data_IF_854239771857
#
_entry.id   IF_854239771857
#
_cell.length_a   1.000
_cell.length_b   1.000
_cell.length_c   1.000
_cell.angle_alpha   90.00
_cell.angle_beta   90.00
_cell.angle_gamma   90.00
#
_symmetry.space_group_name_H-M   'P 1'
#
loop_
_entity.id
_entity.type
_entity.pdbx_description
1 polymer ?
#
# COMPACT_ATOMS: atom_id res chain seq x y z
N UNK A 1 16.85 -143.70 -45.22
CA UNK A 1 16.86 -142.21 -44.77
C UNK A 1 17.21 -140.98 -45.40
N UNK A 2 17.28 -141.18 -46.65
CA UNK A 2 17.92 -139.77 -47.55
C UNK A 2 16.44 -139.17 -47.69
N UNK A 3 15.20 -139.67 -47.97
CA UNK A 3 14.19 -139.03 -48.23
C UNK A 3 13.49 -138.23 -47.06
N UNK A 4 13.93 -138.40 -45.72
CA UNK A 4 13.34 -137.96 -44.67
C UNK A 4 14.25 -136.60 -43.91
N UNK A 5 15.74 -136.88 -44.38
CA UNK A 5 16.20 -135.51 -44.46
C UNK A 5 16.27 -134.50 -45.45
N UNK A 6 15.69 -134.73 -46.32
CA UNK A 6 15.70 -133.78 -47.05
C UNK A 6 14.32 -133.28 -46.77
N UNK A 7 13.26 -133.99 -46.28
CA UNK A 7 12.24 -132.66 -46.14
C UNK A 7 12.52 -132.42 -44.20
N UNK A 8 13.40 -132.23 -43.55
CA UNK A 8 13.51 -131.59 -42.67
C UNK A 8 14.47 -130.57 -43.00
N UNK A 9 15.49 -130.64 -43.60
CA UNK A 9 15.97 -129.45 -44.18
C UNK A 9 15.51 -128.51 -44.92
N UNK A 10 14.39 -128.70 -45.56
CA UNK A 10 13.32 -128.09 -46.47
C UNK A 10 12.40 -127.13 -45.36
N UNK A 11 12.36 -127.39 -44.61
CA UNK A 11 11.35 -127.55 -43.03
C UNK A 11 12.62 -126.54 -42.39
N UNK A 12 13.53 -126.92 -42.47
CA UNK A 12 14.63 -125.91 -41.45
C UNK A 12 14.79 -124.63 -42.79
N UNK A 13 15.01 -124.51 -43.88
CA UNK A 13 15.18 -123.34 -44.34
C UNK A 13 13.87 -122.61 -44.75
N UNK A 14 12.47 -123.68 -44.64
CA UNK A 14 11.99 -122.44 -44.82
C UNK A 14 10.95 -121.89 -43.76
N UNK A 15 11.13 -122.38 -42.30
CA UNK A 15 11.48 -121.94 -40.79
C UNK A 15 12.31 -120.93 -40.80
N UNK A 16 13.88 -121.11 -41.09
CA UNK A 16 14.56 -119.80 -41.11
C UNK A 16 14.51 -118.78 -42.18
N UNK A 17 13.62 -118.92 -43.05
CA UNK A 17 13.01 -117.88 -44.19
C UNK A 17 12.16 -117.82 -43.54
N UNK A 18 10.97 -118.36 -43.04
CA UNK A 18 10.21 -117.37 -42.97
C UNK A 18 10.04 -116.63 -41.18
N UNK A 19 11.50 -117.16 -40.42
CA UNK A 19 11.77 -116.36 -38.96
C UNK A 19 12.34 -115.29 -39.48
N UNK A 20 13.27 -114.97 -41.01
CA UNK A 20 14.02 -113.40 -40.99
C UNK A 20 12.92 -113.04 -41.87
N UNK A 21 12.21 -113.56 -42.64
CA UNK A 21 11.03 -112.48 -42.88
C UNK A 21 10.26 -112.26 -41.98
N UNK A 22 10.07 -113.15 -41.16
CA UNK A 22 9.21 -112.00 -40.25
C UNK A 22 9.64 -111.09 -39.46
N UNK A 23 10.89 -111.59 -38.82
CA UNK A 23 11.92 -110.10 -38.55
C UNK A 23 11.85 -109.28 -39.39
N UNK A 24 12.26 -109.09 -40.81
CA UNK A 24 12.28 -108.17 -41.26
C UNK A 24 11.04 -107.33 -42.09
N UNK A 25 10.13 -108.20 -41.80
CA UNK A 25 8.71 -107.20 -41.96
C UNK A 25 8.11 -107.11 -40.45
N UNK A 26 8.78 -107.42 -39.63
CA UNK A 26 8.25 -106.42 -37.99
C UNK A 26 9.32 -105.33 -37.88
N UNK A 27 10.62 -105.10 -38.55
CA UNK A 27 11.14 -103.86 -38.93
C UNK A 27 11.05 -102.71 -39.56
N UNK A 28 10.42 -103.41 -40.73
CA UNK A 28 9.40 -102.59 -41.71
C UNK A 28 8.52 -101.93 -41.47
N UNK A 29 7.50 -102.48 -40.80
CA UNK A 29 6.57 -102.35 -39.99
C UNK A 29 6.43 -101.33 -38.53
N UNK A 30 7.21 -101.69 -37.85
CA UNK A 30 8.21 -101.00 -36.83
C UNK A 30 8.88 -99.53 -37.26
N UNK A 31 9.37 -99.34 -38.42
CA UNK A 31 10.32 -98.07 -39.20
C UNK A 31 9.45 -97.03 -39.87
N UNK A 32 8.02 -98.07 -40.40
CA UNK A 32 6.84 -97.45 -41.20
C UNK A 32 6.02 -96.75 -40.37
N UNK A 33 5.71 -97.60 -39.02
CA UNK A 33 5.45 -96.73 -37.71
C UNK A 33 5.81 -95.13 -36.92
N UNK A 34 7.60 -95.52 -37.12
CA UNK A 34 7.77 -94.19 -36.08
C UNK A 34 8.02 -93.60 -37.46
N UNK A 35 8.17 -93.84 -38.93
CA UNK A 35 8.17 -92.87 -39.45
C UNK A 35 6.93 -91.37 -39.99
N UNK A 36 5.51 -92.47 -39.93
CA UNK A 36 4.63 -92.35 -39.68
C UNK A 36 4.37 -91.20 -38.41
N UNK A 37 4.75 -91.88 -36.97
CA UNK A 37 4.41 -90.62 -35.74
C UNK A 37 5.72 -89.87 -35.87
N UNK A 38 6.64 -89.96 -36.32
CA UNK A 38 7.74 -88.80 -36.67
C UNK A 38 7.03 -87.24 -37.60
N UNK A 39 6.38 -88.00 -38.33
CA UNK A 39 5.98 -87.48 -39.67
C UNK A 39 4.67 -86.36 -38.76
N UNK A 40 3.60 -87.31 -38.13
CA UNK A 40 2.65 -86.40 -36.86
C UNK A 40 3.28 -85.30 -36.22
N UNK A 41 4.26 -85.55 -35.24
CA UNK A 41 4.91 -84.72 -34.45
C UNK A 41 6.13 -83.43 -35.11
N UNK A 42 6.10 -83.67 -36.60
CA UNK A 42 6.91 -82.60 -37.43
C UNK A 42 5.77 -81.83 -37.73
N UNK A 43 4.23 -82.47 -37.89
CA UNK A 43 3.52 -81.39 -38.44
C UNK A 43 2.81 -80.78 -37.38
N UNK A 44 2.31 -81.39 -36.14
CA UNK A 44 2.14 -80.54 -34.71
C UNK A 44 3.45 -79.91 -34.73
N UNK A 45 4.40 -80.03 -34.48
CA UNK A 45 5.42 -79.33 -33.76
C UNK A 45 5.62 -77.98 -35.04
N UNK A 46 5.33 -78.04 -36.23
CA UNK A 46 4.97 -77.02 -37.30
C UNK A 46 3.74 -75.98 -37.33
N UNK A 47 2.96 -76.58 -36.56
CA UNK A 47 1.49 -75.98 -35.99
C UNK A 47 2.10 -75.34 -35.01
N UNK A 48 1.97 -76.01 -33.75
CA UNK A 48 2.86 -75.12 -33.06
C UNK A 48 3.59 -74.03 -32.99
N UNK A 49 4.31 -74.12 -33.79
CA UNK A 49 5.48 -73.25 -33.95
C UNK A 49 5.00 -71.86 -34.88
N UNK A 50 4.09 -71.64 -36.06
CA UNK A 50 3.11 -71.29 -36.60
C UNK A 50 2.62 -70.32 -35.34
N UNK A 51 1.67 -71.05 -34.60
CA UNK A 51 0.80 -70.22 -33.58
C UNK A 51 1.58 -69.62 -32.71
N UNK A 52 2.60 -70.08 -32.20
CA UNK A 52 3.77 -69.30 -31.45
C UNK A 52 4.12 -67.90 -31.64
N UNK A 53 4.55 -67.72 -33.17
CA UNK A 53 5.39 -67.20 -33.90
C UNK A 53 3.59 -65.57 -34.22
N UNK A 54 2.65 -66.49 -34.19
CA UNK A 54 1.32 -65.50 -34.59
C UNK A 54 0.98 -64.78 -33.21
N UNK A 55 1.18 -65.26 -32.02
CA UNK A 55 0.68 -65.35 -30.37
C UNK A 55 2.13 -64.14 -29.90
N UNK A 56 3.31 -64.33 -30.46
CA UNK A 56 4.52 -63.17 -30.61
C UNK A 56 4.42 -62.27 -31.21
N UNK A 57 3.75 -61.93 -32.47
CA UNK A 57 3.51 -61.00 -33.13
C UNK A 57 2.15 -59.88 -33.07
N UNK A 58 1.39 -60.79 -32.19
CA UNK A 58 0.20 -60.01 -31.57
C UNK A 58 0.50 -59.59 -29.97
N UNK A 59 1.42 -60.03 -29.20
CA UNK A 59 2.02 -59.35 -28.36
C UNK A 59 2.90 -58.28 -28.78
N UNK A 60 3.85 -58.44 -29.47
CA UNK A 60 4.65 -57.45 -29.83
C UNK A 60 3.59 -55.92 -30.34
N UNK A 61 2.66 -56.14 -30.93
CA UNK A 61 1.48 -55.34 -31.41
C UNK A 61 0.80 -54.67 -30.15
N UNK A 62 0.62 -55.24 -29.06
CA UNK A 62 0.22 -55.12 -28.18
C UNK A 62 1.07 -54.13 -26.91
N UNK A 63 1.72 -54.85 -27.15
CA UNK A 63 3.14 -53.95 -26.26
C UNK A 63 3.46 -52.62 -26.83
N UNK A 64 3.45 -52.37 -28.35
CA UNK A 64 3.85 -51.03 -28.99
C UNK A 64 2.54 -50.16 -28.76
N UNK A 65 1.37 -51.26 -28.69
CA UNK A 65 -0.36 -50.10 -28.43
C UNK A 65 0.10 -49.76 -26.63
N UNK A 66 0.24 -50.56 -26.07
CA UNK A 66 0.43 -50.50 -24.69
C UNK A 66 1.38 -49.08 -24.42
N UNK A 67 2.54 -49.10 -24.98
CA UNK A 67 3.96 -48.08 -25.21
C UNK A 67 3.17 -46.53 -25.08
N UNK A 68 2.50 -46.41 -26.88
CA UNK A 68 1.65 -45.52 -27.33
C UNK A 68 1.17 -44.80 -26.33
N UNK A 69 0.12 -45.68 -25.70
CA UNK A 69 -0.83 -45.36 -24.50
C UNK A 69 -0.10 -44.35 -23.14
N UNK A 70 0.86 -45.57 -23.11
CA UNK A 70 1.59 -44.92 -21.76
C UNK A 70 2.14 -43.40 -22.21
N UNK A 71 3.03 -43.25 -23.02
CA UNK A 71 3.68 -41.78 -23.55
C UNK A 71 2.45 -40.85 -24.24
N UNK A 72 1.19 -40.80 -24.32
CA UNK A 72 0.19 -39.93 -24.40
C UNK A 72 -0.22 -39.84 -23.08
N UNK A 73 -0.81 -40.35 -22.51
CA UNK A 73 -1.14 -40.34 -20.97
C UNK A 73 0.13 -38.85 -19.82
N UNK A 74 1.68 -39.80 -20.33
CA UNK A 74 2.75 -38.98 -19.78
C UNK A 74 2.96 -37.44 -20.23
N UNK A 75 2.39 -37.13 -21.82
CA UNK A 75 1.91 -36.03 -22.27
C UNK A 75 1.09 -35.26 -22.02
N UNK A 76 -0.64 -35.61 -21.40
CA UNK A 76 -1.74 -35.49 -20.54
C UNK A 76 -1.57 -34.97 -19.50
N UNK A 77 -0.57 -35.78 -18.66
CA UNK A 77 -0.43 -35.73 -17.39
C UNK A 77 0.59 -34.38 -17.46
N UNK A 78 1.61 -34.19 -18.22
CA UNK A 78 2.65 -32.57 -18.07
C UNK A 78 1.72 -31.71 -18.71
N UNK A 79 0.90 -31.77 -19.51
CA UNK A 79 -0.19 -31.08 -19.94
C UNK A 79 -1.62 -30.54 -18.83
N UNK A 80 -1.92 -31.51 -17.48
CA UNK A 80 -2.54 -31.19 -16.93
C UNK A 80 -1.84 -29.83 -15.95
N UNK A 81 -0.37 -30.67 -15.57
CA UNK A 81 0.53 -29.98 -14.43
C UNK A 81 0.58 -28.61 -14.81
N UNK A 82 1.13 -28.37 -15.87
CA UNK A 82 0.68 -26.80 -16.17
C UNK A 82 -0.37 -26.10 -16.15
N UNK A 83 -1.72 -26.54 -16.78
CA UNK A 83 -3.00 -26.12 -16.31
C UNK A 83 -3.34 -25.87 -14.49
N UNK A 84 -3.27 -27.20 -14.25
CA UNK A 84 -2.75 -26.93 -12.26
C UNK A 84 -2.23 -25.57 -12.16
N UNK A 85 -0.84 -25.56 -12.05
CA UNK A 85 -0.30 -24.13 -11.85
C UNK A 85 -0.56 -22.87 -12.82
N UNK A 86 -0.89 -22.98 -13.65
CA UNK A 86 -1.72 -21.49 -14.28
C UNK A 86 -3.16 -20.89 -13.54
N UNK A 87 -4.20 -22.32 -13.14
CA UNK A 87 -5.18 -21.89 -12.59
C UNK A 87 -4.70 -21.54 -10.87
N UNK A 88 -3.99 -22.09 -10.29
CA UNK A 88 -2.89 -21.82 -8.97
C UNK A 88 -2.73 -20.35 -8.92
N UNK A 89 -1.74 -19.89 -10.03
CA UNK A 89 -1.42 -18.42 -10.70
C UNK A 89 -2.37 -17.37 -10.38
N UNK A 90 -3.72 -17.82 -11.06
CA UNK A 90 -4.76 -17.57 -11.47
C UNK A 90 -5.63 -16.93 -10.13
N UNK A 91 -5.48 -18.14 -9.28
CA UNK A 91 -6.28 -17.73 -8.26
C UNK A 91 -6.00 -17.20 -7.08
N UNK A 92 -4.45 -17.63 -6.92
CA UNK A 92 -3.78 -16.68 -6.10
C UNK A 92 -3.26 -14.63 -6.44
N UNK A 93 -3.49 -14.58 -8.03
CA UNK A 93 -3.99 -13.36 -8.12
C UNK A 93 -5.58 -12.29 -7.98
N UNK A 94 -6.35 -13.46 -8.24
CA UNK A 94 -7.57 -13.01 -8.31
C UNK A 94 -7.83 -12.80 -6.44
N UNK A 95 -7.39 -13.48 -5.65
CA UNK A 95 -7.16 -13.30 -4.00
C UNK A 95 -6.55 -12.00 -3.91
N UNK A 96 -5.62 -11.69 -4.24
CA UNK A 96 -4.34 -10.49 -3.97
C UNK A 96 -5.35 -9.58 -4.54
N UNK A 97 -6.02 -9.54 -5.89
CA UNK A 97 -6.52 -8.51 -6.51
C UNK A 97 -8.02 -8.23 -5.42
N UNK A 98 -8.82 -9.42 -4.68
CA UNK A 98 -9.62 -9.33 -4.05
C UNK A 98 -9.09 -8.27 -2.70
N UNK A 99 -8.47 -8.89 -2.07
CA UNK A 99 -8.13 -8.27 -0.98
C UNK A 99 -7.48 -6.56 -1.01
N UNK A 100 -6.85 -6.49 -1.83
CA UNK A 100 -6.63 -5.17 -2.20
C UNK A 100 -8.00 -4.63 -2.78
N UNK A 101 -8.57 -4.66 -3.75
CA UNK A 101 -9.95 -4.20 -3.67
C UNK A 101 -11.00 -3.86 -2.43
N UNK A 102 -11.20 -4.85 -1.89
CA UNK A 102 -11.33 -4.89 -0.42
C UNK A 102 -11.03 -3.66 0.69
N UNK A 103 -9.52 -4.14 0.36
CA UNK A 103 -9.07 -2.88 1.42
C UNK A 103 -9.52 -0.99 0.76
N UNK A 104 -9.11 -1.11 -0.42
CA UNK A 104 -9.69 0.14 -1.19
C UNK A 104 -10.94 0.55 -0.99
N UNK A 105 -11.98 -0.05 -0.88
CA UNK A 105 -13.66 0.14 -0.25
C UNK A 105 -13.63 0.69 0.78
N UNK A 106 -13.21 -0.02 1.97
CA UNK A 106 -12.91 0.19 3.43
C UNK A 106 -12.31 1.67 3.81
N UNK A 107 -11.36 2.17 2.88
CA UNK A 107 -10.77 3.16 2.72
C UNK A 107 -11.98 4.27 2.27
N UNK A 108 -12.24 3.87 1.07
CA UNK A 108 -13.17 4.59 0.67
C UNK A 108 -14.38 5.35 1.63
N UNK A 109 -14.64 4.15 2.09
CA UNK A 109 -16.14 4.25 2.65
C UNK A 109 -15.54 5.13 4.18
N UNK A 110 -14.52 4.53 4.84
CA UNK A 110 -14.10 5.27 5.89
C UNK A 110 -13.71 7.08 5.54
N UNK A 111 -13.29 7.34 4.06
CA UNK A 111 -13.13 9.00 3.73
C UNK A 111 -14.58 9.70 3.65
N UNK A 112 -15.55 8.90 3.00
CA UNK A 112 -16.98 9.56 2.43
C UNK A 112 -17.55 9.18 4.58
N UNK A 113 -17.18 8.99 4.66
CA UNK A 113 -17.62 8.82 6.41
C UNK A 113 -16.98 10.38 7.33
N UNK A 114 -15.90 10.51 6.91
CA UNK A 114 -14.82 11.59 7.50
C UNK A 114 -15.86 12.48 7.23
N UNK A 115 -15.48 12.95 5.83
CA UNK A 115 -16.40 13.74 4.93
C UNK A 115 -18.07 14.61 5.19
N UNK A 116 -18.17 13.32 5.81
CA UNK A 116 -20.02 13.29 5.97
C UNK A 116 -19.55 14.28 7.33
N UNK A 117 -18.72 13.64 8.50
CA UNK A 117 -18.68 14.72 9.73
C UNK A 117 -18.12 15.57 9.48
N UNK A 118 -17.37 15.94 9.01
CA UNK A 118 -17.40 17.12 8.57
C UNK A 118 -17.94 18.36 8.10
N UNK A 119 -18.54 17.66 7.42
CA UNK A 119 -19.89 18.43 6.56
C UNK A 119 -21.15 18.78 7.76
N UNK A 120 -21.03 17.51 8.36
CA UNK A 120 -22.08 17.98 9.90
C UNK A 120 -21.67 18.75 10.97
N UNK A 121 -20.46 18.92 10.79
CA UNK A 121 -19.60 20.12 12.17
C UNK A 121 -19.43 21.10 11.46
N UNK A 122 -19.16 21.70 10.61
CA UNK A 122 -18.38 22.91 9.53
C UNK A 122 -20.04 23.12 8.47
N UNK A 123 -20.45 22.95 8.92
CA UNK A 123 -20.95 22.68 7.15
C UNK A 123 -20.86 22.51 5.76
N UNK A 124 -21.76 22.38 5.16
CA UNK A 124 -21.18 21.94 3.51
C UNK A 124 -20.05 23.24 3.30
N UNK A 125 -19.45 22.20 1.97
CA UNK A 125 -18.39 23.47 0.75
C UNK A 125 -18.97 24.13 0.82
N UNK A 126 -20.05 24.87 0.37
CA UNK A 126 -20.68 25.79 0.02
C UNK A 126 -20.39 26.48 0.97
N UNK A 127 -20.99 26.57 2.05
CA UNK A 127 -21.11 27.31 3.71
C UNK A 127 -19.98 27.66 3.59
N UNK A 128 -18.98 26.92 3.95
CA UNK A 128 -17.37 27.23 4.32
C UNK A 128 -17.10 28.57 3.07
N UNK A 129 -17.67 28.48 1.83
CA UNK A 129 -16.84 29.33 1.26
C UNK A 129 -17.76 30.74 1.34
N UNK A 130 -19.06 30.83 1.73
CA UNK A 130 -19.56 31.94 1.99
C UNK A 130 -19.42 32.55 3.01
N UNK A 131 -18.75 31.41 4.23
CA UNK A 131 -18.37 32.84 5.82
C UNK A 131 -16.92 32.48 5.44
N UNK A 132 -15.89 32.15 4.06
CA UNK A 132 -14.86 32.48 3.67
C UNK A 132 -15.12 34.20 3.05
N UNK A 133 -15.88 34.31 2.45
CA UNK A 133 -16.34 35.26 1.69
C UNK A 133 -17.05 36.71 2.49
N UNK A 134 -17.36 36.26 3.27
CA UNK A 134 -17.67 37.25 4.45
C UNK A 134 -16.81 37.82 5.77
N UNK A 135 -15.82 37.04 5.95
CA UNK A 135 -14.50 37.42 6.45
C UNK A 135 -13.82 38.35 5.80
N UNK A 136 -13.68 38.64 4.53
CA UNK A 136 -13.31 39.96 4.18
C UNK A 136 -13.83 41.58 4.49
N UNK A 137 -15.18 41.10 4.32
CA UNK A 137 -16.06 43.13 4.33
C UNK A 137 -15.53 42.81 6.14
N UNK A 138 -15.95 42.01 6.82
CA UNK A 138 -16.00 42.15 8.70
C UNK A 138 -14.71 42.41 8.90
N UNK A 139 -13.43 42.39 8.20
CA UNK A 139 -12.31 42.66 8.81
C UNK A 139 -12.06 44.31 8.04
N UNK A 140 -12.13 44.29 6.88
CA UNK A 140 -12.66 45.79 6.42
C UNK A 140 -13.30 46.73 7.79
N UNK A 141 -14.29 46.37 8.06
CA UNK A 141 -15.15 46.64 9.03
C UNK A 141 -14.81 47.20 10.04
N UNK A 142 -14.42 46.38 10.65
CA UNK A 142 -13.12 45.98 11.80
C UNK A 142 -12.07 47.17 11.47
N UNK A 143 -11.62 47.32 10.68
CA UNK A 143 -10.47 48.46 10.53
C UNK A 143 -10.66 50.12 10.33
N UNK A 144 -12.10 49.67 10.04
CA UNK A 144 -12.45 51.09 9.72
C UNK A 144 -12.89 51.67 11.26
N UNK A 145 -13.55 50.78 12.02
CA UNK A 145 -13.75 50.87 13.48
C UNK A 145 -12.66 51.40 14.53
N UNK A 146 -11.46 50.54 14.20
CA UNK A 146 -10.11 50.59 14.90
C UNK A 146 -10.20 52.21 14.46
N UNK A 147 -9.91 52.91 13.45
CA UNK A 147 -9.44 53.89 13.01
C UNK A 147 -10.64 55.26 13.55
N UNK A 148 -12.02 54.96 13.06
CA UNK A 148 -12.78 56.25 13.95
C UNK A 148 -12.50 56.05 15.75
N UNK A 149 -12.32 54.82 16.07
CA UNK A 149 -12.37 55.19 17.46
C UNK A 149 -11.03 55.65 17.67
N UNK A 150 -10.18 55.98 17.37
CA UNK A 150 -8.91 56.33 17.38
C UNK A 150 -9.13 57.88 17.00
N UNK A 151 -9.79 58.25 16.11
CA UNK A 151 -9.89 59.76 15.84
C UNK A 151 -11.32 60.28 16.94
N UNK A 152 -12.05 59.60 17.56
CA UNK A 152 -13.18 59.69 18.16
C UNK A 152 -12.33 59.95 20.20
N UNK A 153 -11.27 59.04 20.31
CA UNK A 153 -10.40 59.63 21.35
C UNK A 153 -9.58 60.81 21.04
N UNK A 154 -9.04 60.85 20.25
CA UNK A 154 -8.62 62.21 19.65
C UNK A 154 -9.02 63.33 19.77
N UNK A 155 -10.26 63.08 19.47
CA UNK A 155 -11.56 64.46 20.07
C UNK A 155 -11.94 64.72 21.11
N UNK A 156 -11.94 63.56 21.59
CA UNK A 156 -12.59 63.74 23.49
C UNK A 156 -11.14 63.81 24.14
N UNK A 157 -10.07 63.94 23.92
CA UNK A 157 -8.75 64.34 24.28
C UNK A 157 -8.85 66.21 24.28
N UNK A 158 -9.02 66.51 22.82
CA UNK A 158 -9.05 67.98 22.64
C UNK A 158 -10.31 68.62 23.21
N UNK A 159 -11.47 68.06 23.44
CA UNK A 159 -12.77 68.75 23.94
C UNK A 159 -12.30 68.56 25.45
N UNK A 160 -11.51 67.74 26.41
CA UNK A 160 -11.35 67.74 27.53
C UNK A 160 -10.69 68.63 27.76
N UNK A 161 -9.36 69.21 26.74
CA UNK A 161 -8.49 70.19 26.91
C UNK A 161 -9.19 71.41 27.33
N UNK A 162 -10.30 71.67 26.05
CA UNK A 162 -10.98 72.77 25.89
C UNK A 162 -11.86 72.92 27.38
N UNK A 163 -12.58 72.20 27.47
CA UNK A 163 -13.38 72.07 28.85
C UNK A 163 -12.62 72.22 30.25
N UNK A 164 -11.19 71.75 30.16
CA UNK A 164 -10.64 72.07 31.44
C UNK A 164 -10.01 73.94 31.08
N UNK A 165 -10.07 74.70 30.36
CA UNK A 165 -9.97 76.15 29.80
C UNK A 165 -11.14 76.71 30.56
N UNK A 166 -12.19 76.06 29.93
CA UNK A 166 -13.61 77.29 30.46
C UNK A 166 -14.18 76.53 31.91
N UNK A 167 -14.09 75.64 32.25
CA UNK A 167 -14.00 75.35 33.82
C UNK A 167 -13.55 76.01 34.61
N UNK A 168 -12.34 76.29 34.58
CA UNK A 168 -11.39 77.03 35.86
C UNK A 168 -11.17 75.77 36.74
N UNK A 169 -11.37 74.44 36.66
CA UNK A 169 -11.45 73.29 37.34
C UNK A 169 -9.72 73.26 36.57
N UNK A 170 -8.70 72.91 37.60
CA UNK A 170 -7.15 72.56 36.98
C UNK A 170 -7.26 71.16 37.09
N UNK A 171 -7.61 70.78 36.47
CA UNK A 171 -7.51 69.05 35.70
C UNK A 171 -5.86 68.88 36.05
N UNK A 172 -5.87 67.72 37.17
CA UNK A 172 -4.45 67.64 37.14
C UNK A 172 -3.92 66.97 35.81
N UNK A 173 -3.59 67.62 35.08
CA UNK A 173 -2.51 67.12 34.23
C UNK A 173 -1.08 66.04 34.54
N UNK A 174 -1.86 65.18 34.04
CA UNK A 174 -0.83 63.65 34.62
C UNK A 174 0.45 64.24 33.69
N UNK A 175 1.30 64.23 34.25
CA UNK A 175 2.74 64.21 33.58
C UNK A 175 3.38 63.18 33.42
N UNK A 176 4.43 62.37 32.44
CA UNK A 176 4.78 61.31 32.34
C UNK A 176 5.70 61.36 34.30
N UNK A 177 5.75 59.84 34.55
CA UNK A 177 6.22 59.82 35.92
C UNK A 177 8.13 59.50 36.10
N UNK A 178 8.33 59.56 34.49
CA UNK A 178 9.86 59.63 34.19
C UNK A 178 10.41 61.07 34.03
N UNK A 179 9.24 62.14 33.95
CA UNK A 179 9.36 63.30 33.21
C UNK A 179 10.47 64.08 34.31
N UNK A 180 11.92 64.48 34.14
CA UNK A 180 12.78 65.23 34.16
C UNK A 180 13.35 66.40 33.64
N UNK A 181 13.88 67.70 33.99
CA UNK A 181 14.48 68.17 33.38
C UNK A 181 15.24 69.72 34.26
N UNK A 182 15.69 70.35 33.77
CA UNK A 182 17.01 71.42 34.50
C UNK A 182 16.50 72.98 34.00
N UNK A 183 16.31 73.38 34.87
CA UNK A 183 15.76 75.00 34.67
C UNK A 183 17.54 75.66 33.81
N UNK A 184 16.93 76.13 32.64
CA UNK A 184 17.90 76.71 31.97
C UNK A 184 18.10 78.33 32.29
N UNK A 185 17.17 79.22 32.70
CA UNK A 185 17.05 80.50 33.18
C UNK A 185 15.74 80.48 33.93
N UNK A 186 16.26 81.58 34.60
CA UNK A 186 15.41 82.33 36.13
C UNK A 186 15.11 83.81 35.77
N UNK A 187 14.11 84.61 35.67
CA UNK A 187 13.82 85.70 35.80
C UNK A 187 13.29 85.90 37.27
N UNK A 188 14.04 86.70 37.77
CA UNK A 188 13.58 86.96 39.48
C UNK A 188 12.70 88.38 39.27
N UNK A 189 12.64 89.11 38.49
CA UNK A 189 11.14 90.25 38.21
C UNK A 189 10.20 89.74 37.75
N UNK A 190 9.75 88.90 37.01
CA UNK A 190 8.25 88.12 36.74
C UNK A 190 8.45 86.95 37.36
N UNK A 191 9.19 86.49 38.12
CA UNK A 191 8.93 85.33 39.28
C UNK A 191 8.41 83.89 38.20
N UNK A 192 9.30 83.93 37.06
CA UNK A 192 9.21 82.66 36.27
C UNK A 192 10.51 82.13 35.78
N UNK A 193 10.48 80.70 35.27
CA UNK A 193 11.74 80.02 35.20
C UNK A 193 11.25 79.49 33.61
N UNK A 194 12.64 78.95 33.06
CA UNK A 194 12.45 78.37 31.85
C UNK A 194 13.44 76.53 32.22
N UNK A 195 12.23 75.82 31.11
CA UNK A 195 12.93 74.51 31.35
C UNK A 195 13.55 73.73 30.54
N UNK A 196 14.33 72.95 30.54
CA UNK A 196 14.57 72.20 29.06
C UNK A 196 14.12 71.32 28.39
N UNK A 197 12.45 71.09 29.13
CA UNK A 197 11.46 70.43 28.89
C UNK A 197 10.58 70.98 27.84
N UNK A 198 9.75 70.18 27.25
CA UNK A 198 8.78 70.87 26.24
C UNK A 198 8.14 69.85 25.83
N UNK A 199 6.51 70.02 25.18
CA UNK A 199 5.72 69.30 24.49
C UNK A 199 6.44 67.60 23.95
N UNK A 200 7.33 67.58 23.41
CA UNK A 200 7.58 66.41 23.01
C UNK A 200 8.11 65.44 24.27
N UNK A 201 8.65 65.86 25.30
CA UNK A 201 8.93 65.13 26.48
C UNK A 201 7.77 64.41 27.14
N UNK A 202 6.89 65.59 26.79
CA UNK A 202 5.72 65.02 27.45
C UNK A 202 5.08 65.84 28.53
N UNK A 203 5.58 67.39 28.53
CA UNK A 203 5.35 68.54 28.92
C UNK A 203 3.60 69.19 29.03
N UNK A 204 2.81 69.54 29.98
CA UNK A 204 1.91 69.94 29.49
C UNK A 204 1.33 71.30 30.22
N UNK A 205 0.52 72.19 29.79
CA UNK A 205 0.09 73.28 30.41
C UNK A 205 -0.57 73.20 31.88
N UNK A 206 -0.30 73.85 32.13
CA UNK A 206 -0.76 73.48 34.18
C UNK A 206 -0.58 72.40 34.80
N UNK A 207 0.85 71.32 33.93
CA UNK A 207 1.49 70.59 34.88
C UNK A 207 1.93 70.58 35.85
N UNK A 208 2.19 70.23 37.40
CA UNK A 208 2.86 70.81 38.44
C UNK A 208 4.52 69.63 38.36
N UNK A 209 5.21 70.87 38.94
CA UNK A 209 6.38 70.14 38.61
C UNK A 209 7.45 70.20 40.17
N UNK A 210 7.78 69.45 40.64
CA UNK A 210 8.86 70.03 41.83
C UNK A 210 10.26 70.44 41.29
N UNK A 211 10.68 71.30 41.84
CA UNK A 211 12.22 71.70 41.33
C UNK A 211 12.75 71.50 42.73
N UNK A 212 14.47 70.84 42.79
CA UNK A 212 15.36 70.92 43.73
C UNK A 212 16.95 70.90 43.15
N UNK A 213 17.33 71.37 44.38
CA UNK A 213 18.82 71.56 44.23
C UNK A 213 19.46 70.18 44.99
N UNK A 214 20.46 69.67 44.59
CA UNK A 214 21.08 68.69 45.16
C UNK A 214 20.01 67.65 46.00
N UNK A 215 19.66 67.54 47.03
CA UNK A 215 18.73 66.87 47.34
C UNK A 215 17.57 67.67 48.49
N UNK A 216 17.60 68.78 48.29
CA UNK A 216 16.37 69.66 49.11
C UNK A 216 15.71 70.28 47.83
N UNK A 217 14.49 69.69 47.94
CA UNK A 217 13.29 70.20 47.52
C UNK A 217 13.07 71.94 47.27
N UNK A 218 13.05 72.99 46.74
CA UNK A 218 13.22 74.25 46.63
C UNK A 218 11.52 75.04 46.51
N UNK A 219 11.05 74.41 45.92
CA UNK A 219 9.43 74.56 45.50
C UNK A 219 8.54 73.69 44.56
N UNK A 220 7.78 73.95 44.62
CA UNK A 220 6.83 73.91 43.11
C UNK A 220 6.54 74.35 42.38
N UNK A 221 6.37 74.14 40.96
CA UNK A 221 6.24 75.23 39.77
C UNK A 221 4.85 74.30 39.19
N UNK A 222 3.73 75.51 38.73
CA UNK A 222 2.86 75.36 37.63
C UNK A 222 3.43 75.79 36.02
N UNK A 223 3.31 75.15 35.21
CA UNK A 223 3.87 75.12 33.50
C UNK A 223 3.12 76.11 33.11
N UNK A 224 2.85 77.72 32.61
CA UNK A 224 2.09 78.56 32.21
C UNK A 224 1.87 78.49 30.72
N UNK A 225 3.32 77.93 29.77
CA UNK A 225 3.15 77.71 28.52
C UNK A 225 4.27 76.76 27.86
N UNK A 226 3.72 75.89 27.05
CA UNK A 226 4.92 74.92 26.62
C UNK A 226 5.11 75.18 25.19
N UNK A 227 6.58 74.90 24.69
CA UNK A 227 6.74 75.07 23.01
C UNK A 227 7.41 73.49 23.17
N UNK A 228 8.08 73.58 22.51
CA UNK A 228 8.17 71.84 21.41
C UNK A 228 9.72 71.30 22.64
N UNK A 229 10.47 72.18 22.97
CA UNK A 229 11.73 71.84 23.55
C UNK A 229 11.79 72.52 24.81
N UNK A 230 11.10 73.36 25.29
CA UNK A 230 11.20 73.86 26.91
C UNK A 230 10.12 74.58 27.00
N UNK A 231 9.45 74.78 28.31
CA UNK A 231 8.48 75.31 28.88
C UNK A 231 9.01 76.67 29.83
N UNK A 232 7.79 77.50 30.18
CA UNK A 232 7.91 77.69 31.17
C UNK A 232 6.66 78.16 32.52
#
# INVERSE_FOLDING_TARGET
MVRLLLIVTLLAVGVAGFFSYTNVQTKIGNLESDLDQATTDLTTAQEAQAEAEKDRDDFEKQANDAKAVASRMSDQIGGLQRQVVEQTNRANKHKLDLDQATAELVESRQTSERWRQFEMEYGSRDSIKERLAEIEPVKIERDNFITENTILLSRIEKLSVELSRYTGTSVKVALPPDLAGKVTAVDSQYDFVVLDVGEDQGVREHGELLVGRSDKLIGRLRVLSVEKDRSI
#
